data_IF_275623247993
#
_entry.id   IF_275623247993
#
_cell.length_a   1.000
_cell.length_b   1.000
_cell.length_c   1.000
_cell.angle_alpha   90.00
_cell.angle_beta   90.00
_cell.angle_gamma   90.00
#
_symmetry.space_group_name_H-M   'P 1'
#
loop_
_entity.id
_entity.type
_entity.pdbx_description
1 polymer ?
#
# COMPACT_ATOMS: atom_id res chain seq x y z
N UNK A 1 -15.54 6.10 18.97
CA UNK A 1 -14.37 5.66 18.74
C UNK A 1 -14.10 4.89 17.38
N UNK A 2 -12.46 5.04 16.69
CA UNK A 2 -12.27 4.50 15.43
C UNK A 2 -10.88 3.79 15.94
N UNK A 3 -10.71 2.69 15.12
CA UNK A 3 -9.37 1.98 15.14
C UNK A 3 -9.02 1.84 13.32
N UNK A 4 -7.33 2.61 13.37
CA UNK A 4 -6.55 2.11 12.28
C UNK A 4 -5.30 2.47 12.58
N UNK A 5 -4.02 2.20 11.67
CA UNK A 5 -2.75 2.67 11.47
C UNK A 5 -2.40 3.88 10.66
N UNK A 6 -2.29 4.63 12.09
CA UNK A 6 -2.22 5.77 10.84
C UNK A 6 -0.73 6.34 11.60
N UNK A 7 0.02 6.19 11.52
CA UNK A 7 1.44 5.79 11.58
C UNK A 7 2.22 4.81 10.88
N UNK A 8 1.05 3.56 10.15
CA UNK A 8 1.84 2.76 9.56
C UNK A 8 3.05 1.85 10.00
N UNK A 9 2.66 1.55 11.59
CA UNK A 9 4.03 0.35 12.68
C UNK A 9 3.06 -0.87 12.50
N UNK A 10 2.12 -0.88 11.55
CA UNK A 10 1.42 -2.21 11.99
C UNK A 10 0.44 -2.66 13.12
N UNK A 11 0.81 -1.72 13.93
CA UNK A 11 -0.18 -1.67 14.88
C UNK A 11 -1.61 -0.52 15.08
N UNK A 12 -2.71 -1.24 15.33
CA UNK A 12 -4.32 -0.64 15.39
C UNK A 12 -3.95 0.69 16.68
N UNK A 13 -4.08 1.93 16.05
CA UNK A 13 -4.02 3.08 17.14
C UNK A 13 -6.16 3.76 16.86
N UNK A 14 -5.63 4.49 18.03
CA UNK A 14 -7.53 4.77 18.09
C UNK A 14 -7.59 6.68 17.66
N UNK A 15 -8.18 6.64 17.44
CA UNK A 15 -9.03 7.99 17.07
C UNK A 15 -10.65 8.09 17.99
N UNK A 16 -10.73 9.10 18.46
CA UNK A 16 -11.70 8.96 19.84
C UNK A 16 -12.25 11.44 19.90
N UNK A 17 -13.43 10.94 20.26
CA UNK A 17 -14.30 12.53 20.55
C UNK A 17 -13.83 12.21 21.77
N UNK A 18 -13.32 13.18 22.76
CA UNK A 18 -13.87 13.38 23.95
C UNK A 18 -14.28 14.49 24.18
N UNK A 19 -14.85 14.62 25.62
CA UNK A 19 -15.19 16.26 26.52
C UNK A 19 -14.49 15.98 27.82
N UNK A 20 -14.48 17.11 28.16
CA UNK A 20 -13.90 17.06 29.69
C UNK A 20 -14.99 17.02 30.52
N UNK A 21 -14.72 16.30 31.81
CA UNK A 21 -16.06 16.50 32.62
C UNK A 21 -17.03 17.10 32.98
N UNK A 22 -15.92 18.20 33.30
CA UNK A 22 -16.44 19.61 33.75
C UNK A 22 -16.44 20.67 32.55
N UNK A 23 -16.52 20.57 31.15
CA UNK A 23 -16.52 21.04 29.81
C UNK A 23 -17.48 20.45 28.65
N UNK A 24 -17.92 21.43 28.47
CA UNK A 24 -18.96 21.32 27.20
C UNK A 24 -18.34 20.71 25.66
N UNK A 25 -16.62 21.42 25.61
CA UNK A 25 -16.49 21.54 24.38
C UNK A 25 -15.04 20.31 24.14
N UNK A 26 -15.99 19.65 23.49
CA UNK A 26 -15.66 18.41 22.28
C UNK A 26 -14.43 17.80 21.50
N UNK A 27 -13.40 17.73 21.60
CA UNK A 27 -12.17 17.71 20.94
C UNK A 27 -11.74 16.06 20.30
N UNK A 28 -11.45 15.82 18.89
CA UNK A 28 -10.54 14.57 18.81
C UNK A 28 -9.11 14.63 19.19
N UNK A 29 -8.90 13.27 19.55
CA UNK A 29 -7.60 12.64 19.94
C UNK A 29 -7.06 11.53 19.13
N UNK A 30 -5.69 11.91 19.02
CA UNK A 30 -5.12 10.15 18.43
C UNK A 30 -4.38 9.93 19.94
N UNK A 31 -4.77 8.23 19.79
CA UNK A 31 -3.57 7.37 20.91
C UNK A 31 -3.18 6.61 19.99
N UNK A 32 -1.90 6.91 19.82
CA UNK A 32 -0.84 5.90 19.19
C UNK A 32 -0.62 4.70 19.80
N UNK A 33 -0.61 3.68 19.48
CA UNK A 33 -0.41 2.24 20.05
C UNK A 33 1.43 2.09 20.33
N UNK A 34 1.92 2.09 21.75
CA UNK A 34 3.66 2.30 21.71
C UNK A 34 3.83 1.21 22.15
N UNK A 35 4.58 0.62 22.55
CA UNK A 35 5.69 -0.38 23.67
C UNK A 35 5.63 0.34 24.54
N UNK A 36 5.21 -0.24 25.73
CA UNK A 36 5.07 0.05 27.08
C UNK A 36 6.36 -0.56 28.08
N UNK A 37 7.16 0.68 28.03
CA UNK A 37 7.97 0.81 28.93
C UNK A 37 8.39 0.90 30.46
N UNK A 38 7.11 1.36 31.07
CA UNK A 38 6.81 1.48 32.15
C UNK A 38 7.24 0.15 32.98
N UNK A 39 7.41 0.07 33.89
CA UNK A 39 7.17 -0.87 35.13
C UNK A 39 6.16 -1.39 35.75
N UNK A 40 5.47 -2.67 35.33
CA UNK A 40 4.25 -2.94 35.95
C UNK A 40 3.36 -2.92 34.82
N UNK A 41 3.73 -2.96 33.29
CA UNK A 41 2.80 -3.21 32.24
C UNK A 41 2.22 -4.45 32.08
N UNK A 42 1.52 -4.38 32.20
CA UNK A 42 0.42 -5.97 31.89
C UNK A 42 0.58 -6.67 30.88
N UNK A 43 0.85 -5.30 29.56
CA UNK A 43 0.70 -5.87 28.51
C UNK A 43 1.84 -5.16 27.84
N UNK A 44 2.27 -5.51 26.56
CA UNK A 44 3.37 -5.39 25.96
C UNK A 44 3.51 -4.31 25.45
N UNK A 45 2.61 -3.24 25.04
CA UNK A 45 1.56 -2.07 24.38
C UNK A 45 0.85 -1.22 25.11
N UNK A 46 0.74 -0.08 25.09
CA UNK A 46 -0.17 1.13 25.79
C UNK A 46 -0.69 1.84 24.94
N UNK A 47 -1.80 2.57 24.88
CA UNK A 47 -1.92 3.50 24.24
C UNK A 47 -1.42 4.84 24.83
N UNK A 48 -0.69 5.73 23.80
CA UNK A 48 -0.36 7.19 24.80
C UNK A 48 -1.29 8.09 23.52
N UNK A 49 -1.50 9.39 24.28
CA UNK A 49 -2.44 10.07 24.07
C UNK A 49 -1.61 11.64 23.27
N UNK A 50 -1.80 11.83 22.10
CA UNK A 50 -0.85 12.33 21.23
C UNK A 50 -2.03 13.96 21.29
N UNK A 51 -1.80 14.59 22.49
CA UNK A 51 -2.44 15.98 22.90
C UNK A 51 -2.74 17.06 21.59
N UNK A 52 -1.17 17.32 20.89
CA UNK A 52 -0.99 18.37 20.17
C UNK A 52 -1.47 18.66 18.52
N UNK A 53 -1.64 16.87 18.01
CA UNK A 53 -1.59 16.70 16.85
C UNK A 53 -2.43 16.88 16.01
N UNK A 54 -4.04 17.08 16.69
CA UNK A 54 -4.57 17.57 16.10
C UNK A 54 -5.97 18.67 16.54
N UNK A 55 -4.80 19.57 17.27
CA UNK A 55 -4.61 20.86 18.31
C UNK A 55 -5.50 21.93 16.66
N UNK A 56 -5.64 21.87 15.37
CA UNK A 56 -5.81 22.77 14.23
C UNK A 56 -7.15 22.42 13.85
N UNK A 57 -7.66 21.41 14.58
CA UNK A 57 -9.35 21.01 14.71
C UNK A 57 -10.01 22.25 15.18
N UNK A 58 -9.79 22.48 16.12
CA UNK A 58 -9.87 23.46 17.34
C UNK A 58 -11.47 22.57 17.99
N UNK A 59 -12.39 23.54 18.49
CA UNK A 59 -13.19 22.83 19.41
C UNK A 59 -14.64 22.26 18.75
N UNK A 60 -15.45 21.07 19.72
CA UNK A 60 -16.44 21.50 19.34
C UNK A 60 -16.77 20.53 18.08
N UNK A 61 -15.95 19.30 17.78
CA UNK A 61 -15.73 17.90 17.21
C UNK A 61 -16.48 17.03 17.82
N UNK A 62 -17.46 16.91 16.85
CA UNK A 62 -18.71 15.89 17.03
C UNK A 62 -18.40 14.95 16.97
N UNK A 63 -17.43 14.29 15.87
CA UNK A 63 -17.36 12.62 14.82
C UNK A 63 -15.80 13.29 14.30
N UNK A 64 -15.28 12.12 14.51
CA UNK A 64 -13.67 11.98 13.30
C UNK A 64 -13.77 10.35 13.57
N UNK A 65 -13.10 10.39 12.34
CA UNK A 65 -12.89 9.23 11.38
C UNK A 65 -11.68 9.02 10.87
N UNK A 66 -10.72 7.76 10.38
CA UNK A 66 -9.83 7.51 9.80
C UNK A 66 -10.66 7.34 8.26
N UNK A 67 -10.22 7.65 6.90
CA UNK A 67 -10.20 7.52 5.79
C UNK A 67 -9.21 7.55 4.68
N UNK A 68 -8.62 7.07 3.71
CA UNK A 68 -7.96 7.22 2.54
C UNK A 68 -8.29 7.95 1.38
N UNK A 69 -8.18 8.90 1.61
CA UNK A 69 -8.76 10.07 0.46
C UNK A 69 -7.94 9.79 -1.13
N UNK A 70 -6.70 9.66 -1.25
CA UNK A 70 -5.67 9.07 -1.69
C UNK A 70 -5.50 7.97 -2.66
N UNK A 71 -6.26 7.46 -1.73
CA UNK A 71 -5.78 6.07 -2.21
C UNK A 71 -4.28 5.45 -1.78
N UNK A 72 -3.60 5.87 -1.25
CA UNK A 72 -1.79 5.68 -0.99
C UNK A 72 -1.45 4.57 -0.19
N UNK A 73 -2.80 4.98 0.54
CA UNK A 73 -2.18 3.59 1.63
C UNK A 73 -2.17 4.67 3.43
N UNK A 74 -2.29 5.66 2.94
CA UNK A 74 -2.03 6.46 4.31
C UNK A 74 -3.38 6.70 5.05
N UNK A 75 -3.78 6.60 6.15
CA UNK A 75 -5.14 7.20 7.12
C UNK A 75 -5.21 8.99 6.78
N UNK A 76 -5.90 9.16 6.39
CA UNK A 76 -6.13 10.34 6.67
C UNK A 76 -7.51 11.02 7.79
N UNK A 77 -7.74 12.07 8.04
CA UNK A 77 -8.83 11.91 9.51
C UNK A 77 -9.94 13.05 8.30
N UNK A 78 -11.27 12.30 8.61
CA UNK A 78 -12.37 13.27 7.97
C UNK A 78 -13.27 13.35 9.91
N UNK A 79 -13.49 14.92 9.85
CA UNK A 79 -13.93 15.14 11.22
C UNK A 79 -15.03 15.83 10.86
N UNK A 80 -16.48 15.87 11.91
CA UNK A 80 -17.33 16.88 11.85
C UNK A 80 -17.40 17.51 12.93
N UNK A 81 -17.37 19.10 12.63
CA UNK A 81 -17.16 20.01 13.68
C UNK A 81 -18.55 20.94 13.98
N UNK A 82 -18.96 21.47 14.92
CA UNK A 82 -20.49 22.08 15.03
C UNK A 82 -19.94 23.33 15.28
N UNK A 83 -20.67 24.46 14.65
CA UNK A 83 -20.61 25.37 15.25
C UNK A 83 -21.63 25.66 16.00
N UNK A 84 -21.23 26.21 17.58
CA UNK A 84 -22.07 26.45 18.61
C UNK A 84 -22.76 28.17 18.04
N UNK A 85 -22.73 29.09 17.50
CA UNK A 85 -23.46 30.00 17.40
C UNK A 85 -24.60 29.98 15.96
N UNK A 86 -24.10 28.99 15.23
CA UNK A 86 -25.54 28.35 14.37
C UNK A 86 -26.20 27.37 14.27
N UNK A 87 -25.86 26.61 15.10
CA UNK A 87 -25.86 25.15 15.28
C UNK A 87 -25.68 24.22 14.16
N UNK A 88 -24.80 24.90 12.97
CA UNK A 88 -24.97 23.93 12.08
C UNK A 88 -22.88 23.00 12.22
N UNK A 89 -23.59 21.95 11.50
CA UNK A 89 -22.64 21.29 11.08
C UNK A 89 -21.68 21.53 9.81
N UNK A 90 -20.21 20.93 9.95
CA UNK A 90 -19.21 21.30 9.08
C UNK A 90 -18.46 20.08 8.75
N UNK A 91 -18.41 19.42 7.34
CA UNK A 91 -17.84 18.14 7.21
C UNK A 91 -16.02 19.01 6.82
N UNK A 92 -15.39 18.65 7.70
CA UNK A 92 -13.48 18.77 7.01
C UNK A 92 -12.81 17.84 6.80
N UNK A 93 -11.77 17.77 6.41
CA UNK A 93 -10.94 16.62 6.31
C UNK A 93 -9.54 16.79 6.81
N UNK A 94 -8.39 16.05 7.18
CA UNK A 94 -7.40 16.82 7.66
C UNK A 94 -6.35 15.46 6.79
N UNK A 95 -5.46 15.79 5.98
CA UNK A 95 -4.52 15.04 5.19
C UNK A 95 -3.58 14.66 6.25
N UNK A 96 -3.19 13.87 6.28
CA UNK A 96 -2.19 12.86 7.06
C UNK A 96 -0.54 13.08 6.50
N UNK A 97 0.02 13.58 6.40
CA UNK A 97 1.91 13.51 5.50
C UNK A 97 2.76 12.85 6.61
N UNK A 98 3.27 11.59 6.73
CA UNK A 98 4.20 11.23 6.98
C UNK A 98 5.78 11.58 6.49
N UNK A 99 6.16 11.65 7.62
CA UNK A 99 7.89 12.19 7.38
C UNK A 99 8.66 11.05 6.80
N UNK A 100 8.41 9.81 6.76
CA UNK A 100 9.52 8.86 6.48
C UNK A 100 8.90 7.49 5.46
N UNK A 101 9.55 7.42 4.35
CA UNK A 101 8.66 5.67 3.80
C UNK A 101 8.60 4.87 4.48
N UNK A 102 7.15 4.83 4.56
CA UNK A 102 6.73 3.99 5.34
C UNK A 102 5.73 2.67 3.68
N UNK A 103 5.98 1.12 4.13
CA UNK A 103 6.00 0.50 3.20
C UNK A 103 4.71 -0.08 3.74
N UNK A 104 2.98 -0.16 2.32
CA UNK A 104 2.28 -0.78 3.24
C UNK A 104 1.81 -2.13 2.44
N UNK A 105 1.21 -2.81 2.85
CA UNK A 105 0.14 -4.07 1.70
C UNK A 105 -1.18 -3.50 1.67
N UNK A 106 -1.52 -3.65 0.62
CA UNK A 106 -3.59 -3.43 0.45
C UNK A 106 -3.69 -4.64 0.08
N UNK A 107 -5.17 -5.15 0.65
CA UNK A 107 -5.65 -6.46 0.22
C UNK A 107 -6.82 -6.22 0.05
N UNK A 108 -7.43 -6.91 -1.31
CA UNK A 108 -9.17 -6.26 -1.29
C UNK A 108 -9.61 -8.10 -1.77
N UNK A 109 -10.25 -8.28 -0.73
CA UNK A 109 -10.84 -9.64 -1.01
C UNK A 109 -12.65 -9.54 -1.54
N UNK A 110 -12.96 -9.82 -2.72
CA UNK A 110 -13.91 -9.77 -3.90
C UNK A 110 -14.70 -11.15 -3.51
N UNK A 111 -15.90 -11.17 -3.77
CA UNK A 111 -16.89 -12.09 -4.22
C UNK A 111 -16.07 -12.46 -5.62
N UNK A 112 -16.44 -13.72 -5.89
CA UNK A 112 -15.51 -14.74 -7.34
C UNK A 112 -16.94 -15.06 -8.01
N UNK A 113 -17.36 -13.81 -8.50
CA UNK A 113 -18.96 -14.88 -9.00
C UNK A 113 -18.33 -14.55 -10.43
N UNK A 114 -19.01 -16.08 -10.66
CA UNK A 114 -18.76 -16.20 -12.69
C UNK A 114 -20.18 -16.28 -13.08
N UNK A 115 -20.31 -15.71 -14.83
CA UNK A 115 -21.91 -15.58 -15.13
C UNK A 115 -21.20 -16.40 -16.40
N UNK A 116 -22.34 -17.87 -17.14
CA UNK A 116 -22.58 -18.29 -18.15
C UNK A 116 -22.41 -17.64 -19.17
N UNK A 117 -23.32 -16.05 -19.23
CA UNK A 117 -23.56 -15.33 -20.14
C UNK A 117 -22.39 -14.39 -20.59
N UNK A 118 -21.51 -14.23 -19.40
CA UNK A 118 -20.15 -13.51 -19.94
C UNK A 118 -19.11 -13.94 -20.88
N UNK A 119 -19.00 -13.22 -21.46
CA UNK A 119 -17.93 -14.01 -22.86
C UNK A 119 -16.50 -13.89 -22.07
N UNK A 120 -15.79 -15.24 -22.51
CA UNK A 120 -14.13 -15.60 -22.14
C UNK A 120 -13.47 -14.26 -22.89
N UNK A 121 -12.74 -13.62 -22.19
CA UNK A 121 -11.52 -12.74 -22.68
C UNK A 121 -10.68 -13.30 -23.19
N UNK A 122 -10.86 -14.24 -24.83
CA UNK A 122 -9.77 -14.63 -25.43
C UNK A 122 -8.54 -13.75 -25.79
N UNK A 123 -7.70 -14.07 -24.41
CA UNK A 123 -5.94 -13.31 -24.70
C UNK A 123 -5.76 -14.19 -25.91
N UNK A 124 -4.35 -13.29 -26.77
CA UNK A 124 -3.49 -14.33 -27.68
C UNK A 124 -2.67 -14.92 -27.01
N UNK A 125 -2.67 -15.67 -25.97
CA UNK A 125 -2.20 -16.47 -25.42
C UNK A 125 -2.99 -17.45 -24.41
N UNK A 126 -3.78 -16.83 -23.46
CA UNK A 126 -4.61 -17.49 -22.40
C UNK A 126 -6.26 -16.95 -22.36
N UNK A 127 -7.18 -18.16 -22.61
CA UNK A 127 -8.40 -17.85 -22.77
C UNK A 127 -8.58 -17.81 -21.38
N UNK A 128 -9.42 -16.61 -20.77
CA UNK A 128 -9.74 -16.06 -19.36
C UNK A 128 -11.29 -16.05 -18.60
N UNK A 129 -11.79 -16.67 -18.10
CA UNK A 129 -13.32 -16.70 -17.60
C UNK A 129 -12.77 -15.35 -16.25
N UNK A 130 -13.94 -14.03 -16.75
CA UNK A 130 -13.97 -13.04 -16.06
C UNK A 130 -14.80 -13.27 -14.98
N UNK A 131 -14.27 -12.90 -13.54
CA UNK A 131 -15.11 -13.25 -12.50
C UNK A 131 -15.09 -11.53 -12.06
N UNK A 132 -16.30 -10.97 -11.65
CA UNK A 132 -16.85 -10.02 -11.40
C UNK A 132 -17.13 -10.12 -9.46
N UNK A 133 -16.62 -9.15 -8.91
CA UNK A 133 -16.94 -9.20 -7.34
C UNK A 133 -17.22 -7.97 -6.60
N UNK A 134 -17.96 -7.70 -5.54
CA UNK A 134 -17.96 -6.82 -4.89
C UNK A 134 -16.77 -7.31 -4.04
N UNK A 135 -16.61 -5.94 -3.08
CA UNK A 135 -15.85 -6.29 -1.78
C UNK A 135 -16.64 -7.40 -0.59
N UNK A 136 -15.88 -8.57 -0.10
CA UNK A 136 -16.57 -9.17 0.60
C UNK A 136 -16.20 -9.50 1.75
N UNK A 137 -17.83 -9.09 2.59
CA UNK A 137 -17.35 -8.99 4.55
C UNK A 137 -16.91 -10.23 5.15
N UNK A 138 -16.12 -10.12 6.34
CA UNK A 138 -15.67 -11.57 6.90
C UNK A 138 -14.26 -12.27 6.48
N UNK A 139 -13.91 -12.08 5.20
CA UNK A 139 -12.50 -12.57 5.19
C UNK A 139 -11.41 -12.31 6.50
N UNK A 140 -10.82 -13.17 6.65
CA UNK A 140 -9.41 -12.74 7.81
C UNK A 140 -8.74 -12.62 6.90
N UNK A 141 -7.65 -12.04 6.78
CA UNK A 141 -6.09 -11.38 5.85
C UNK A 141 -5.18 -11.60 7.33
N UNK A 142 -3.99 -12.02 7.33
CA UNK A 142 -2.94 -12.14 7.96
C UNK A 142 -1.61 -12.08 7.31
N UNK A 143 -0.89 -11.66 7.64
CA UNK A 143 0.58 -11.52 7.42
C UNK A 143 1.48 -11.92 8.14
N UNK A 144 2.67 -12.18 7.78
CA UNK A 144 3.95 -12.67 8.26
C UNK A 144 5.20 -12.32 8.09
N UNK A 145 5.82 -12.00 8.27
CA UNK A 145 7.25 -11.29 7.83
C UNK A 145 8.22 -11.45 8.71
N UNK A 146 9.67 -11.18 8.89
CA UNK A 146 10.98 -10.16 9.13
C UNK A 146 11.23 -9.05 8.80
N UNK A 147 11.41 -8.41 10.24
CA UNK A 147 11.82 -6.92 10.41
C UNK A 147 13.22 -6.77 9.76
N UNK A 148 13.81 -5.86 9.17
CA UNK A 148 14.99 -5.82 8.90
C UNK A 148 16.10 -5.84 10.42
N UNK A 149 15.56 -5.90 11.42
CA UNK A 149 16.26 -5.81 12.76
C UNK A 149 15.97 -7.34 13.31
N UNK A 150 15.46 -7.89 12.31
CA UNK A 150 15.71 -9.08 12.58
C UNK A 150 14.22 -9.81 13.51
N UNK A 151 13.22 -9.15 13.82
CA UNK A 151 12.38 -9.61 14.44
C UNK A 151 11.13 -9.84 13.84
N UNK A 152 10.70 -10.73 14.41
CA UNK A 152 9.53 -11.64 13.70
C UNK A 152 8.14 -10.80 13.61
N UNK A 153 7.73 -10.24 12.66
CA UNK A 153 6.42 -9.59 12.75
C UNK A 153 5.31 -10.17 12.14
N UNK A 154 3.73 -10.23 12.77
CA UNK A 154 2.68 -10.33 12.12
C UNK A 154 1.42 -9.98 12.10
N UNK A 155 0.27 -9.49 11.21
CA UNK A 155 -0.52 -8.61 11.52
C UNK A 155 -1.52 -9.52 10.98
N UNK A 156 -2.92 -9.19 11.54
CA UNK A 156 -4.56 -9.72 11.15
C UNK A 156 -5.41 -8.67 11.54
N UNK A 157 -6.02 -8.47 9.81
CA UNK A 157 -7.31 -7.64 10.11
C UNK A 157 -8.41 -8.52 9.19
N UNK A 158 -9.70 -7.87 9.70
CA UNK A 158 -10.78 -8.61 9.39
C UNK A 158 -11.08 -7.51 8.55
N UNK A 159 -11.69 -8.11 6.82
CA UNK A 159 -12.08 -7.32 6.05
C UNK A 159 -13.57 -6.74 5.91
N UNK A 160 -13.93 -5.65 6.12
CA UNK A 160 -15.45 -4.76 6.43
C UNK A 160 -16.00 -5.42 7.81
N UNK A 161 -15.09 -5.77 8.98
CA UNK A 161 -15.90 -5.99 10.12
C UNK A 161 -16.84 -5.39 11.04
N UNK A 162 -17.27 -4.24 10.72
CA UNK A 162 -17.97 -3.12 11.37
C UNK A 162 -19.06 -3.45 10.52
N UNK A 163 -20.24 -3.62 11.74
CA UNK A 163 -21.79 -3.48 11.37
C UNK A 163 -22.52 -2.34 12.40
N UNK A 164 -21.69 -1.55 12.97
CA UNK A 164 -22.39 -0.51 13.57
C UNK A 164 -22.45 1.14 13.01
N UNK A 165 -23.02 1.74 13.78
CA UNK A 165 -24.05 3.27 13.73
C UNK A 165 -22.60 4.06 13.18
N UNK A 166 -22.60 4.76 12.05
CA UNK A 166 -21.91 5.50 11.02
C UNK A 166 -20.64 5.01 11.14
N UNK A 167 -20.18 3.66 10.15
CA UNK A 167 -19.21 3.01 9.84
C UNK A 167 -18.64 3.42 8.62
N UNK A 168 -17.51 4.28 8.70
CA UNK A 168 -16.91 4.40 7.51
C UNK A 168 -15.94 3.64 7.45
N UNK A 169 -15.85 1.93 7.11
CA UNK A 169 -14.51 0.96 6.70
C UNK A 169 -14.50 1.49 5.30
N UNK A 170 -12.97 1.47 5.14
CA UNK A 170 -12.28 1.11 4.07
C UNK A 170 -12.81 0.27 2.71
N UNK A 171 -12.88 0.03 1.45
CA UNK A 171 -13.05 -1.39 0.82
C UNK A 171 -12.25 -2.40 1.13
N UNK A 172 -11.17 -2.39 1.62
CA UNK A 172 -9.92 -2.72 1.67
C UNK A 172 -9.02 -2.80 3.24
N UNK A 173 -8.55 -3.79 3.49
CA UNK A 173 -7.81 -3.79 4.25
C UNK A 173 -5.97 -3.32 4.42
N UNK A 174 -5.36 -2.46 5.06
CA UNK A 174 -4.11 -1.84 4.81
C UNK A 174 -3.28 -2.56 6.26
N UNK A 175 -2.03 -3.32 6.03
CA UNK A 175 -1.40 -3.27 7.01
C UNK A 175 0.27 -2.67 6.92
N UNK A 176 0.07 -1.40 7.90
CA UNK A 176 1.26 -0.59 7.80
C UNK A 176 2.33 -1.57 7.79
N UNK A 177 3.38 -1.49 7.70
CA UNK A 177 4.53 -2.28 7.54
C UNK A 177 5.88 -1.87 8.37
N UNK A 178 5.69 -0.13 8.46
CA UNK A 178 7.26 0.35 9.01
C UNK A 178 8.29 0.32 7.70
N UNK A 179 9.11 -0.17 8.00
CA UNK A 179 10.68 -0.22 7.35
C UNK A 179 10.67 -1.83 7.05
N UNK A 180 9.65 -2.01 6.47
CA UNK A 180 9.52 -3.80 6.32
C UNK A 180 10.88 -3.64 5.19
N UNK A 181 11.22 -4.89 4.70
CA UNK A 181 12.03 -5.54 3.51
C UNK A 181 11.73 -5.36 2.47
N UNK A 182 12.11 -5.45 1.15
CA UNK A 182 11.72 -5.22 -0.08
C UNK A 182 10.24 -6.75 -0.08
N UNK A 183 9.85 -7.74 0.40
CA UNK A 183 9.39 -8.72 0.25
C UNK A 183 8.44 -8.91 1.67
N UNK A 184 7.40 -9.60 1.92
CA UNK A 184 6.44 -10.03 2.89
C UNK A 184 6.20 -11.41 2.19
N UNK A 185 6.96 -12.50 3.50
CA UNK A 185 6.86 -13.48 3.36
C UNK A 185 5.57 -14.62 3.11
N UNK A 186 4.60 -14.34 3.96
CA UNK A 186 3.76 -14.88 3.86
C UNK A 186 2.36 -13.75 3.74
N UNK A 187 1.71 -13.55 3.06
CA UNK A 187 -0.17 -13.19 2.88
C UNK A 187 -1.07 -14.65 2.70
N UNK A 188 -1.93 -14.95 4.41
CA UNK A 188 -2.72 -15.73 4.22
C UNK A 188 -4.35 -15.10 4.46
N UNK A 189 -4.97 -15.56 3.63
CA UNK A 189 -6.54 -15.19 3.73
C UNK A 189 -7.37 -16.36 4.05
N UNK A 190 -8.27 -16.31 4.93
CA UNK A 190 -8.96 -17.52 5.27
C UNK A 190 -10.69 -16.77 5.21
N UNK A 191 -11.66 -17.93 5.07
CA UNK A 191 -12.63 -17.24 4.49
C UNK A 191 -13.75 -18.54 4.54
N UNK A 192 -14.79 -18.67 5.66
CA UNK A 192 -15.89 -19.87 5.56
C UNK A 192 -14.68 -21.45 6.21
N UNK A 193 -13.96 -20.72 7.00
CA UNK A 193 -13.19 -21.96 7.35
C UNK A 193 -11.98 -22.66 6.65
N UNK A 194 -12.01 -22.19 5.22
CA UNK A 194 -11.03 -22.53 4.16
C UNK A 194 -9.74 -21.28 4.41
N UNK A 195 -8.61 -21.87 3.95
CA UNK A 195 -7.19 -20.70 4.17
C UNK A 195 -6.47 -21.03 2.85
N UNK A 196 -5.93 -19.97 2.32
CA UNK A 196 -4.71 -20.06 1.12
C UNK A 196 -3.48 -18.85 1.46
N UNK A 197 -2.33 -19.02 1.57
CA UNK A 197 -1.12 -18.29 1.44
C UNK A 197 -0.49 -18.13 0.12
N UNK A 198 0.40 -16.88 0.12
CA UNK A 198 0.86 -16.78 -0.43
C UNK A 198 2.18 -15.94 -0.72
N UNK A 199 2.98 -16.56 -0.76
CA UNK A 199 4.53 -16.16 -0.42
C UNK A 199 5.00 -15.05 -1.40
N UNK A 200 6.14 -14.50 -0.37
CA UNK A 200 6.68 -13.18 -1.30
C UNK A 200 6.29 -12.33 -2.20
N UNK A 201 5.06 -11.35 -1.29
CA UNK A 201 4.57 -10.30 -1.66
C UNK A 201 5.25 -9.03 -1.68
N UNK A 202 5.47 -8.36 -2.31
CA UNK A 202 6.24 -7.12 -3.19
C UNK A 202 5.22 -6.12 -1.85
N UNK A 203 5.77 -5.14 -0.98
CA UNK A 203 5.14 -3.93 -0.48
C UNK A 203 4.33 -2.60 -1.47
N UNK A 204 4.09 -2.15 -1.00
CA UNK A 204 3.61 -1.06 -1.91
C UNK A 204 2.71 -1.40 -2.85
N UNK A 205 2.27 -2.99 -3.02
CA UNK A 205 1.10 -3.50 -3.95
C UNK A 205 -0.28 -3.56 -3.56
N UNK A 206 -0.97 -3.20 -4.38
CA UNK A 206 -2.46 -3.59 -4.16
C UNK A 206 -3.18 -5.16 -4.96
N UNK A 207 -3.36 -5.97 -3.80
CA UNK A 207 -3.97 -7.25 -3.99
C UNK A 207 -5.27 -7.58 -4.02
N UNK A 208 -5.80 -8.15 -5.22
CA UNK A 208 -7.34 -8.20 -5.10
C UNK A 208 -7.02 -9.97 -5.18
N UNK A 209 -8.45 -9.98 -4.03
CA UNK A 209 -8.14 -11.80 -3.93
C UNK A 209 -9.31 -12.41 -4.04
N UNK A 210 -9.68 -13.16 -5.38
CA UNK A 210 -10.73 -13.80 -5.42
C UNK A 210 -10.87 -15.16 -5.51
N UNK A 211 -11.74 -15.43 -3.90
CA UNK A 211 -11.63 -16.68 -3.68
C UNK A 211 -12.84 -17.59 -4.24
N UNK A 212 -12.77 -17.71 -5.32
CA UNK A 212 -13.74 -18.56 -6.26
C UNK A 212 -13.24 -20.23 -6.78
N UNK A 213 -14.03 -20.92 -6.50
CA UNK A 213 -15.01 -21.02 -5.89
C UNK A 213 -14.33 -21.17 -4.13
N UNK A 214 -15.44 -20.51 -3.07
CA UNK A 214 -15.23 -20.15 -2.18
C UNK A 214 -14.97 -21.69 -1.26
N UNK A 215 -15.52 -22.78 -1.48
CA UNK A 215 -15.34 -23.97 -0.91
C UNK A 215 -13.81 -24.54 -1.15
N UNK A 216 -13.08 -24.23 -2.47
CA UNK A 216 -11.79 -25.11 -2.59
C UNK A 216 -11.06 -23.97 -2.96
N UNK A 217 -9.99 -23.39 -1.88
CA UNK A 217 -8.99 -22.67 -1.69
C UNK A 217 -7.95 -22.78 -2.73
N UNK A 218 -7.61 -23.84 -3.21
CA UNK A 218 -6.45 -24.13 -3.86
C UNK A 218 -6.43 -23.30 -5.38
N UNK A 219 -8.05 -23.15 -5.70
CA UNK A 219 -8.45 -22.41 -6.78
C UNK A 219 -8.78 -21.28 -6.49
N UNK A 220 -7.79 -20.50 -5.54
CA UNK A 220 -8.32 -19.20 -5.38
C UNK A 220 -7.30 -18.06 -5.84
N UNK A 221 -7.89 -16.92 -6.74
CA UNK A 221 -6.63 -16.09 -7.53
C UNK A 221 -6.24 -15.35 -6.65
N UNK A 222 -5.13 -14.77 -6.74
CA UNK A 222 -4.24 -13.93 -6.20
C UNK A 222 -4.29 -12.74 -7.92
N UNK A 223 -4.45 -11.23 -8.02
CA UNK A 223 -4.26 -10.85 -8.65
C UNK A 223 -3.86 -9.44 -8.18
N UNK A 224 -2.04 -8.96 -8.27
CA UNK A 224 -1.18 -8.01 -8.33
C UNK A 224 -1.29 -7.09 -9.13
N UNK A 225 -1.66 -5.83 -8.68
CA UNK A 225 -2.17 -4.60 -9.27
C UNK A 225 -1.01 -3.30 -8.97
N UNK A 226 -0.02 -3.48 -9.57
CA UNK A 226 1.03 -2.86 -9.44
C UNK A 226 0.57 -1.46 -10.31
N UNK A 227 0.59 -0.01 -9.38
CA UNK A 227 0.20 1.14 -9.78
C UNK A 227 0.96 1.70 -10.64
N UNK A 228 1.41 1.97 -11.60
CA UNK A 228 2.44 2.18 -12.98
C UNK A 228 2.72 3.72 -12.40
N UNK A 229 3.80 3.52 -11.09
CA UNK A 229 4.43 5.35 -10.55
C UNK A 229 4.92 5.97 -11.87
N UNK A 230 4.50 7.33 -11.89
CA UNK A 230 5.28 8.38 -13.11
C UNK A 230 6.68 7.87 -13.06
N UNK A 231 7.21 7.85 -11.96
CA UNK A 231 8.68 7.60 -11.66
C UNK A 231 8.74 6.39 -12.39
N UNK A 232 8.25 5.08 -12.87
CA UNK A 232 8.90 4.53 -14.01
C UNK A 232 8.70 4.54 -14.83
N UNK A 233 7.81 5.50 -15.33
CA UNK A 233 7.83 6.42 -16.85
C UNK A 233 9.20 6.97 -16.88
N UNK A 234 9.22 7.63 -15.87
CA UNK A 234 10.61 9.00 -15.67
C UNK A 234 11.79 7.73 -15.82
N UNK A 235 11.76 6.57 -14.97
CA UNK A 235 12.96 6.10 -15.31
C UNK A 235 12.96 5.19 -16.70
N UNK A 236 11.86 4.93 -17.18
CA UNK A 236 11.97 4.41 -19.02
C UNK A 236 12.66 5.50 -19.89
N UNK A 237 12.15 6.38 -19.42
CA UNK A 237 13.09 7.27 -20.16
C UNK A 237 14.41 7.64 -20.24
N UNK A 238 14.70 7.73 -19.13
CA UNK A 238 16.69 8.01 -18.47
C UNK A 238 16.98 6.74 -18.81
N UNK A 239 16.78 5.39 -18.41
CA UNK A 239 17.43 4.46 -19.37
C UNK A 239 17.49 3.98 -20.72
N UNK A 240 16.68 4.31 -21.57
CA UNK A 240 16.41 4.43 -22.77
C UNK A 240 17.39 5.67 -23.62
N UNK A 241 17.60 7.05 -22.66
CA UNK A 241 18.53 7.65 -23.22
C UNK A 241 19.95 7.15 -22.88
N UNK A 242 20.14 6.94 -21.63
CA UNK A 242 21.00 6.29 -21.34
C UNK A 242 21.56 4.99 -22.28
N UNK A 243 20.57 4.15 -22.92
CA UNK A 243 21.08 3.62 -24.03
C UNK A 243 21.46 3.67 -25.40
N UNK A 244 20.58 4.61 -25.75
CA UNK A 244 21.11 6.04 -27.01
C UNK A 244 22.57 6.05 -27.02
N UNK A 245 22.86 6.70 -25.61
CA UNK A 245 23.73 7.50 -25.47
C UNK A 245 25.30 6.34 -25.68
N UNK A 246 25.09 5.39 -25.02
CA UNK A 246 25.78 4.17 -24.84
C UNK A 246 25.92 3.42 -26.65
N UNK A 247 25.13 3.59 -27.19
CA UNK A 247 24.91 2.85 -28.68
C UNK A 247 25.74 4.11 -29.48
N UNK A 248 25.85 5.57 -29.70
CA UNK A 248 26.52 6.09 -30.17
C UNK A 248 27.48 6.26 -30.17
N UNK A 249 28.41 6.18 -28.75
CA UNK A 249 29.91 5.85 -28.15
C UNK A 249 30.30 4.98 -28.94
N UNK A 250 29.41 3.35 -29.12
CA UNK A 250 30.17 2.48 -29.60
C UNK A 250 30.55 2.69 -30.94
N UNK A 251 28.95 2.72 -31.59
CA UNK A 251 29.24 2.95 -33.12
C UNK A 251 30.47 4.17 -33.43
N UNK A 252 30.56 5.19 -32.60
CA UNK A 252 31.27 6.15 -32.95
C UNK A 252 33.19 5.41 -33.01
N UNK A 253 33.35 5.01 -31.43
CA UNK A 253 34.15 3.89 -31.21
C UNK A 253 34.77 3.01 -32.98
N UNK A 254 33.70 2.22 -33.10
CA UNK A 254 33.71 1.88 -34.04
C UNK A 254 33.84 2.17 -35.51
N UNK A 255 33.58 3.40 -36.02
CA UNK A 255 33.76 3.68 -37.03
C UNK A 255 35.04 3.95 -36.99
N UNK A 256 35.80 4.84 -35.67
CA UNK A 256 36.90 5.45 -35.40
C UNK A 256 37.68 4.52 -35.75
N UNK A 257 37.71 2.67 -34.86
CA UNK A 257 38.80 1.90 -35.42
C UNK A 257 38.67 2.01 -36.99
N UNK A 258 37.38 1.47 -37.36
CA UNK A 258 37.62 1.38 -38.96
C UNK A 258 38.00 2.22 -40.13
N UNK A 259 38.23 3.45 -39.49
CA UNK A 259 39.32 4.98 -39.86
C UNK A 259 40.74 4.51 -39.68
N UNK A 260 41.03 3.74 -38.62
CA UNK A 260 42.50 3.86 -38.11
C UNK A 260 42.84 2.23 -38.76
N UNK A 261 42.26 1.38 -39.09
CA UNK A 261 42.57 0.14 -40.07
C UNK A 261 42.46 0.50 -41.38
N UNK A 262 41.92 1.36 -42.14
CA UNK A 262 42.00 2.01 -43.26
C UNK A 262 43.16 2.50 -43.56
N UNK A 263 44.11 3.39 -42.73
CA UNK A 263 44.61 4.42 -42.50
C UNK A 263 46.07 3.57 -42.58
N UNK A 264 46.19 2.20 -41.43
CA UNK A 264 47.48 1.73 -41.44
C UNK A 264 47.44 0.48 -43.02
N UNK A 265 45.99 0.29 -43.34
CA UNK A 265 46.31 -0.86 -45.18
C UNK A 265 46.96 0.95 -46.37
N UNK A 266 46.77 1.59 -45.88
CA UNK A 266 46.57 2.46 -47.13
C UNK A 266 48.61 2.94 -46.60
N UNK A 267 49.32 3.22 -45.25
CA UNK A 267 50.05 3.40 -45.13
C UNK A 267 51.31 2.04 -45.59
N UNK A 268 50.94 0.51 -45.58
CA UNK A 268 51.56 -0.75 -46.25
C UNK A 268 51.79 -0.46 -47.44
N UNK A 269 50.35 -0.63 -48.11
CA UNK A 269 50.39 -0.21 -49.37
C UNK A 269 51.73 0.60 -50.19
N UNK A 270 51.57 2.12 -49.53
CA UNK A 270 52.40 2.93 -50.03
C UNK A 270 53.95 2.66 -50.18
N UNK A 271 54.14 1.54 -48.45
CA UNK A 271 55.95 1.13 -48.03
C UNK A 271 56.01 0.35 -48.93
N UNK A 272 54.92 -0.96 -49.75
CA UNK A 272 55.40 -1.81 -50.62
C UNK A 272 55.48 -0.73 -52.00
N UNK A 273 57.19 -0.80 -52.37
CA UNK A 273 57.70 0.10 -54.06
C UNK A 273 57.62 -1.32 -54.44
N UNK A 274 57.34 -1.85 -55.37
CA UNK A 274 57.15 -2.71 -56.60
C UNK A 274 58.52 -2.52 -57.09
N UNK A 275 59.43 -3.20 -56.94
CA UNK A 275 60.95 -4.14 -57.24
C UNK A 275 60.10 -4.92 -58.55
#
# INVERSE_FOLDING_TARGET
>A
MRSGDYNMDGYPDILMTLSPVNGKDTKAFLLHNVVCNKEGCKFHRTFEVQWERFSTFGNNVVMATFYDFYMDGVLDVIYVQRNITTGKHFLRAFRNELEYDTNFIKVIVVTGLSNKKIPTINGTLITRKVTFGTNLPGPKIGYNTWSQEGNYRTGVCAQLPQSAYYALQLPYSIFGLDRTPNFVDTLTVGLLGFSKSWTQIIPNSQIVLIPAPPSDPSQWRAQLFVTPSKVILKSVFVLTAIIIVIIGCVLYLHWKERNDRQDIIEIDEKTYVKI
#
